data_IF_751497892096
#
_entry.id   IF_751497892096
#
_cell.length_a   1.000
_cell.length_b   1.000
_cell.length_c   1.000
_cell.angle_alpha   90.00
_cell.angle_beta   90.00
_cell.angle_gamma   90.00
#
_symmetry.space_group_name_H-M   'P 1'
#
loop_
_entity.id
_entity.type
_entity.pdbx_description
1 polymer ?
#
# COMPACT_ATOMS: atom_id res chain seq x y z
N UNK A 1 -3.03 2.25 -7.66
CA UNK A 1 -1.87 2.02 -8.42
C UNK A 1 -1.05 1.70 -7.64
N UNK A 2 -1.16 2.70 -6.98
CA UNK A 2 0.20 3.30 -5.77
C UNK A 2 0.57 2.38 -4.67
N UNK A 3 -0.69 1.71 -4.14
CA UNK A 3 -0.66 1.31 -3.07
C UNK A 3 -0.16 -0.23 -3.24
N UNK A 4 0.20 -0.62 -4.00
CA UNK A 4 0.96 -1.85 -4.48
C UNK A 4 2.10 -1.60 -4.82
N UNK A 5 2.62 -0.57 -4.94
CA UNK A 5 4.32 -0.40 -4.92
C UNK A 5 4.73 -0.53 -3.26
N UNK A 6 3.66 0.02 -2.15
CA UNK A 6 3.90 0.00 -1.04
C UNK A 6 4.25 -1.08 -0.68
N UNK A 7 3.33 -1.88 -0.61
CA UNK A 7 2.88 -3.15 -0.47
C UNK A 7 3.99 -4.46 -0.88
N UNK A 8 4.73 -3.78 -2.09
CA UNK A 8 5.82 -4.53 -2.57
C UNK A 8 7.20 -4.27 -1.82
N UNK A 9 7.16 -2.54 -2.19
CA UNK A 9 8.37 -2.15 -0.92
C UNK A 9 8.45 -3.20 0.65
N UNK A 10 7.63 -3.13 1.15
CA UNK A 10 7.28 -3.66 2.54
C UNK A 10 7.63 -5.49 2.23
N UNK A 11 7.79 -6.09 1.47
CA UNK A 11 7.58 -7.57 1.07
C UNK A 11 9.00 -7.73 0.90
N UNK A 12 9.59 -7.15 0.82
CA UNK A 12 11.22 -7.38 0.12
C UNK A 12 11.94 -7.06 1.44
N UNK A 13 11.36 -6.35 2.40
CA UNK A 13 11.93 -6.40 3.74
C UNK A 13 11.47 -7.98 4.85
N UNK A 14 10.59 -8.93 4.24
CA UNK A 14 10.02 -9.77 4.69
C UNK A 14 10.74 -10.63 4.03
N UNK A 15 11.92 -10.45 2.93
CA UNK A 15 12.23 -11.46 2.44
C UNK A 15 11.41 -12.07 1.03
N UNK A 16 10.31 -11.37 0.96
CA UNK A 16 9.34 -12.37 0.07
C UNK A 16 9.50 -11.29 -1.30
N UNK A 17 8.74 -12.15 -2.83
CA UNK A 17 8.95 -11.20 -3.87
C UNK A 17 6.81 -11.53 -4.39
N UNK A 18 6.51 -11.07 -5.31
CA UNK A 18 5.67 -10.93 -5.80
C UNK A 18 5.64 -11.95 -7.21
N UNK A 19 4.19 -12.49 -7.23
CA UNK A 19 4.20 -13.32 -8.36
C UNK A 19 2.73 -13.07 -9.15
N UNK A 20 3.15 -13.04 -10.02
CA UNK A 20 1.77 -13.17 -10.97
C UNK A 20 0.83 -14.18 -11.44
N UNK A 21 -0.46 -14.31 -12.08
CA UNK A 21 -1.18 -15.33 -12.17
C UNK A 21 -2.36 -15.31 -13.28
N UNK A 22 -2.65 -15.93 -14.31
CA UNK A 22 -3.94 -15.41 -14.78
C UNK A 22 -5.36 -15.73 -13.89
N UNK A 23 -5.66 -14.57 -13.88
CA UNK A 23 -7.43 -14.69 -13.13
C UNK A 23 -7.99 -15.83 -13.69
N UNK A 24 -8.21 -17.13 -12.28
CA UNK A 24 -9.19 -18.38 -12.24
C UNK A 24 -10.78 -17.83 -12.03
N UNK A 25 -11.02 -16.73 -11.37
CA UNK A 25 -12.31 -16.33 -11.45
C UNK A 25 -13.22 -15.56 -12.22
N UNK A 26 -14.50 -15.79 -12.38
CA UNK A 26 -15.34 -15.11 -12.81
C UNK A 26 -15.51 -13.65 -12.46
N UNK A 27 -15.44 -12.96 -13.32
CA UNK A 27 -15.30 -11.02 -12.25
C UNK A 27 -16.91 -10.86 -13.53
N UNK A 28 -17.25 -10.45 -12.34
CA UNK A 28 -18.70 -9.42 -12.97
C UNK A 28 -18.28 -8.22 -12.79
N UNK A 29 -18.06 -7.74 -13.69
CA UNK A 29 -17.71 -5.83 -13.66
C UNK A 29 -18.51 -4.97 -13.82
N UNK A 30 -18.25 -3.90 -12.60
CA UNK A 30 -19.24 -2.64 -12.73
C UNK A 30 -19.31 -1.96 -14.01
N UNK A 31 -20.23 -1.42 -14.52
CA UNK A 31 -19.97 -0.37 -15.81
C UNK A 31 -19.49 0.34 -15.45
N UNK A 32 -18.46 0.18 -16.77
CA UNK A 32 -17.28 1.06 -16.75
C UNK A 32 -17.41 2.38 -17.48
N UNK A 33 -17.02 3.50 -17.31
CA UNK A 33 -16.76 4.74 -18.17
C UNK A 33 -15.43 4.69 -18.80
N UNK A 34 -15.36 4.28 -19.82
CA UNK A 34 -13.86 4.42 -20.15
C UNK A 34 -13.25 5.51 -20.78
N UNK A 35 -13.22 6.55 -21.22
CA UNK A 35 -12.88 7.78 -21.17
C UNK A 35 -12.56 8.64 -19.36
N UNK A 36 -13.54 7.88 -18.98
CA UNK A 36 -13.36 8.25 -17.60
C UNK A 36 -12.10 7.77 -16.66
N UNK A 37 -12.13 6.79 -16.93
CA UNK A 37 -11.30 5.45 -16.35
C UNK A 37 -9.80 5.56 -17.06
N UNK A 38 -9.62 5.42 -18.39
CA UNK A 38 -8.86 6.65 -18.71
C UNK A 38 -7.83 7.18 -18.36
N UNK A 39 -8.72 8.26 -18.39
CA UNK A 39 -8.16 9.62 -17.40
C UNK A 39 -7.84 9.56 -16.05
N UNK A 40 -8.79 8.69 -15.55
CA UNK A 40 -7.87 8.45 -14.17
C UNK A 40 -7.10 7.52 -13.80
N UNK A 41 -6.65 6.97 -14.94
CA UNK A 41 -4.88 6.04 -14.24
C UNK A 41 -3.84 7.44 -15.31
N UNK A 42 -4.25 8.07 -16.10
CA UNK A 42 -3.04 8.89 -16.68
C UNK A 42 -2.02 9.27 -15.41
N UNK A 43 -2.78 10.00 -14.20
CA UNK A 43 -1.71 10.46 -13.35
C UNK A 43 -0.60 9.32 -12.84
N UNK A 44 -1.65 7.80 -12.31
CA UNK A 44 -0.92 6.92 -12.19
C UNK A 44 0.48 6.74 -12.72
N UNK A 45 0.28 6.45 -14.37
CA UNK A 45 1.45 6.21 -15.16
C UNK A 45 2.84 7.07 -15.04
N UNK A 46 2.22 8.41 -14.81
CA UNK A 46 3.14 9.74 -15.02
C UNK A 46 4.01 9.36 -13.82
N UNK A 47 3.30 9.30 -12.48
CA UNK A 47 3.83 9.32 -11.39
C UNK A 47 4.52 7.67 -10.86
N UNK A 48 4.67 7.30 -11.35
CA UNK A 48 4.79 5.54 -10.68
C UNK A 48 6.57 5.42 -10.84
N UNK A 49 7.29 6.07 -11.90
CA UNK A 49 8.90 6.07 -11.54
C UNK A 49 9.41 7.72 -10.26
N UNK A 50 8.64 7.83 -10.28
CA UNK A 50 8.57 8.96 -9.25
C UNK A 50 8.51 8.17 -7.54
N UNK A 51 6.98 7.67 -7.65
CA UNK A 51 7.09 6.80 -5.87
C UNK A 51 7.59 5.74 -6.05
N UNK A 52 7.92 4.91 -7.37
CA UNK A 52 9.26 3.82 -7.14
C UNK A 52 10.95 4.47 -6.43
N UNK A 53 10.99 5.95 -7.05
CA UNK A 53 11.75 6.46 -6.20
C UNK A 53 12.35 6.74 -5.09
N UNK A 54 10.86 7.31 -4.56
CA UNK A 54 10.64 7.69 -3.13
C UNK A 54 10.97 6.56 -1.96
N UNK A 55 10.18 5.84 -2.80
CA UNK A 55 9.86 4.18 -1.77
C UNK A 55 11.45 3.73 -1.74
N UNK A 56 12.13 3.44 -2.61
CA UNK A 56 13.34 2.67 -2.62
C UNK A 56 14.46 3.60 -2.07
N UNK A 57 14.24 4.92 -1.50
CA UNK A 57 15.49 5.43 -0.53
C UNK A 57 15.00 5.38 0.91
N UNK A 58 14.01 4.44 0.77
CA UNK A 58 13.14 4.48 2.15
C UNK A 58 13.74 3.33 3.32
N UNK A 59 14.87 3.26 4.18
CA UNK A 59 15.35 2.30 4.63
C UNK A 59 13.97 2.07 5.80
N UNK A 60 13.64 1.01 5.34
CA UNK A 60 12.86 0.05 6.36
C UNK A 60 13.54 -1.03 7.03
N UNK A 61 12.30 -1.78 8.08
CA UNK A 61 13.28 -2.39 8.86
C UNK A 61 12.87 -3.81 8.48
N UNK A 62 13.65 -5.05 8.56
CA UNK A 62 13.09 -6.50 8.81
C UNK A 62 12.53 -6.83 9.62
N UNK A 63 11.30 -7.88 9.19
CA UNK A 63 10.80 -8.56 10.26
C UNK A 63 9.58 -8.43 10.39
N UNK A 64 8.55 -9.35 10.41
CA UNK A 64 6.70 -9.16 10.37
C UNK A 64 6.44 -8.09 11.35
N UNK A 65 7.09 -7.92 12.92
CA UNK A 65 6.42 -6.86 13.38
C UNK A 65 6.59 -5.91 13.48
N UNK A 66 7.58 -5.44 12.14
CA UNK A 66 7.84 -4.04 11.55
C UNK A 66 7.32 -3.78 10.24
N UNK A 67 6.58 -4.54 9.88
CA UNK A 67 5.45 -4.06 9.03
C UNK A 67 4.54 -3.11 9.04
N UNK A 68 3.83 -2.61 10.23
CA UNK A 68 3.18 -1.31 10.33
C UNK A 68 4.17 -0.06 10.16
N UNK A 69 5.10 -0.20 10.85
CA UNK A 69 5.97 1.29 10.96
C UNK A 69 6.69 1.06 9.90
N UNK A 70 6.59 -0.03 8.64
CA UNK A 70 7.57 0.30 7.47
C UNK A 70 6.06 0.58 6.49
N UNK A 71 5.10 0.16 6.66
CA UNK A 71 3.48 0.82 6.14
C UNK A 71 3.85 2.45 6.49
N UNK A 72 3.55 2.82 7.49
CA UNK A 72 3.60 4.04 8.14
C UNK A 72 4.69 5.11 7.46
N UNK A 73 6.11 4.76 7.52
CA UNK A 73 7.40 5.40 7.26
C UNK A 73 6.73 5.47 5.32
N UNK A 74 6.47 4.32 4.61
CA UNK A 74 6.45 4.51 3.14
C UNK A 74 5.30 6.09 2.69
N UNK A 75 3.88 5.88 3.65
CA UNK A 75 3.10 7.05 3.51
C UNK A 75 3.76 8.48 4.04
N UNK A 76 4.41 8.48 4.95
CA UNK A 76 5.43 9.27 5.54
C UNK A 76 5.91 9.99 4.18
N UNK A 77 6.94 9.48 3.68
CA UNK A 77 7.43 9.86 2.28
C UNK A 77 6.71 10.57 0.97
N UNK A 78 5.65 9.52 0.94
CA UNK A 78 4.51 9.57 -0.40
C UNK A 78 3.74 11.04 0.19
N UNK A 79 3.83 11.23 1.40
CA UNK A 79 3.39 12.55 1.51
C UNK A 79 3.82 13.65 1.51
N UNK A 80 5.04 13.44 2.07
CA UNK A 80 5.84 14.85 1.95
C UNK A 80 6.48 14.92 0.45
N UNK A 81 6.79 13.81 -0.28
CA UNK A 81 6.59 13.86 -2.14
C UNK A 81 5.32 14.50 -2.79
N UNK A 82 4.19 14.89 -1.85
CA UNK A 82 3.37 15.42 -2.64
C UNK A 82 2.04 14.30 -3.44
N UNK A 83 2.45 12.81 -3.45
CA UNK A 83 2.10 12.14 -3.34
C UNK A 83 0.34 11.89 -2.74
N UNK A 84 0.65 11.96 -1.74
CA UNK A 84 -0.85 11.84 -0.91
C UNK A 84 -1.52 12.90 -0.16
N UNK A 85 -2.45 13.36 0.02
CA UNK A 85 -2.88 14.38 0.71
C UNK A 85 -2.34 14.14 2.52
N UNK A 86 -2.19 15.38 3.22
CA UNK A 86 -1.84 14.81 4.26
C UNK A 86 -2.73 14.21 5.57
N UNK A 87 -3.92 14.18 5.08
CA UNK A 87 -5.10 13.48 5.80
C UNK A 87 -5.02 11.90 5.93
N UNK A 88 -4.09 11.41 4.58
CA UNK A 88 -3.70 10.20 4.50
C UNK A 88 -3.37 9.70 5.88
N UNK A 89 -2.19 10.34 6.69
CA UNK A 89 -1.43 9.81 7.26
C UNK A 89 -2.28 9.31 8.78
N UNK A 90 -2.95 10.27 9.27
CA UNK A 90 -4.20 10.08 9.80
C UNK A 90 -4.92 8.81 9.69
N UNK A 91 -5.62 8.42 8.11
CA UNK A 91 -6.23 7.13 8.09
C UNK A 91 -5.39 5.76 8.17
N UNK A 92 -3.94 6.14 7.86
CA UNK A 92 -3.16 5.02 8.31
C UNK A 92 -3.02 4.61 9.53
N UNK A 93 -2.83 5.92 10.40
CA UNK A 93 -2.40 5.53 11.59
C UNK A 93 -3.86 4.75 12.66
N UNK A 94 -5.16 5.04 12.19
CA UNK A 94 -6.41 4.77 12.54
C UNK A 94 -6.45 3.19 12.37
N UNK A 95 -6.21 2.59 10.66
CA UNK A 95 -6.07 1.71 10.36
C UNK A 95 -5.27 0.57 11.11
N UNK A 96 -3.92 1.07 11.39
CA UNK A 96 -2.79 0.49 12.15
C UNK A 96 -3.31 0.19 13.56
N UNK A 97 -3.72 1.27 14.07
CA UNK A 97 -4.68 0.86 15.30
C UNK A 97 -5.37 0.02 15.70
N UNK A 98 -6.54 -0.18 14.55
CA UNK A 98 -7.62 -0.98 14.56
C UNK A 98 -6.95 -2.30 14.42
N UNK A 99 -5.91 -2.53 13.26
CA UNK A 99 -5.56 -3.67 13.12
C UNK A 99 -4.64 -4.27 14.58
N UNK A 100 -4.19 -3.84 15.20
CA UNK A 100 -3.47 -3.76 16.55
C UNK A 100 -4.45 -4.18 17.23
N UNK A 101 -5.72 -3.92 17.80
CA UNK A 101 -7.13 -4.34 18.53
C UNK A 101 -7.81 -5.50 17.97
N UNK A 102 -7.64 -5.42 16.83
CA UNK A 102 -8.18 -7.21 16.08
C UNK A 102 -7.08 -7.98 16.44
N UNK A 103 -5.93 -7.87 16.42
CA UNK A 103 -4.91 -8.85 17.04
C UNK A 103 -5.02 -9.32 17.96
N UNK A 104 -5.40 -8.22 19.38
CA UNK A 104 -5.32 -8.48 20.60
C UNK A 104 -6.56 -9.74 20.87
N UNK A 105 -7.70 -9.15 20.50
CA UNK A 105 -9.17 -9.82 20.97
C UNK A 105 -9.17 -10.96 20.28
N UNK A 106 -8.31 -11.42 19.21
CA UNK A 106 -8.00 -12.39 18.72
C UNK A 106 -7.00 -13.98 19.78
N UNK A 107 -6.36 -13.14 20.82
CA UNK A 107 -5.43 -14.35 21.48
C UNK A 107 -5.79 -14.57 22.85
N UNK A 108 -7.30 -13.93 22.92
CA UNK A 108 -7.77 -14.63 24.14
C UNK A 108 -8.63 -15.85 24.25
N UNK A 109 -8.47 -16.83 24.79
CA UNK A 109 -8.52 -18.29 25.06
C UNK A 109 -10.08 -18.33 25.70
N UNK A 110 -11.01 -18.91 24.93
CA UNK A 110 -12.40 -19.59 25.20
C UNK A 110 -12.14 -20.54 27.06
#
# INVERSE_FOLDING_TARGET
MCKSFIAQRCLWELGYGITFHAPEVFQDRNQHDLDRDFADEVPGYTRNKEIANVLSRQQLRRGEAQVGDNLHRCYEALVAAGVFPSAELELVKLWLEDFRLAATRGTQPA
#
